data_IF_354543320111
#
_entry.id   IF_354543320111
#
_cell.length_a   1.000
_cell.length_b   1.000
_cell.length_c   1.000
_cell.angle_alpha   90.00
_cell.angle_beta   90.00
_cell.angle_gamma   90.00
#
_symmetry.space_group_name_H-M   'P 1'
#
loop_
_entity.id
_entity.type
_entity.pdbx_description
1 polymer ?
#
# COMPACT_ATOMS: atom_id res chain seq x y z
N UNK A 1 -12.56 -15.65 -20.26
CA UNK A 1 -13.27 -14.70 -20.90
C UNK A 1 -14.32 -13.87 -20.11
N UNK A 2 -14.50 -15.03 -18.40
CA UNK A 2 -15.40 -14.40 -18.03
C UNK A 2 -14.96 -13.19 -16.32
N UNK A 3 -13.61 -13.89 -16.02
CA UNK A 3 -13.12 -12.85 -15.08
C UNK A 3 -13.05 -11.47 -15.66
N UNK A 4 -12.78 -11.13 -17.04
CA UNK A 4 -12.98 -9.69 -17.26
C UNK A 4 -14.11 -9.16 -17.18
N UNK A 5 -15.05 -10.19 -17.77
CA UNK A 5 -16.59 -9.62 -17.44
C UNK A 5 -16.92 -8.90 -15.97
N UNK A 6 -16.67 -9.95 -15.23
CA UNK A 6 -17.02 -9.68 -13.41
C UNK A 6 -15.84 -8.40 -13.00
N UNK A 7 -14.94 -8.41 -14.02
CA UNK A 7 -14.40 -7.06 -13.44
C UNK A 7 -14.76 -5.56 -13.89
N UNK A 8 -15.54 -5.74 -15.49
CA UNK A 8 -16.09 -4.66 -15.92
C UNK A 8 -17.22 -4.24 -15.22
N UNK A 9 -18.23 -5.79 -14.75
CA UNK A 9 -19.60 -5.34 -14.34
C UNK A 9 -19.44 -4.78 -12.76
N UNK A 10 -18.43 -5.26 -11.91
CA UNK A 10 -18.53 -4.44 -10.58
C UNK A 10 -18.10 -3.10 -10.84
N UNK A 11 -16.87 -2.55 -11.77
CA UNK A 11 -16.90 -1.28 -11.59
C UNK A 11 -17.93 -0.43 -12.02
N UNK A 12 -19.21 -1.61 -13.00
CA UNK A 12 -20.17 -0.55 -13.62
C UNK A 12 -21.28 -0.31 -12.48
N UNK A 13 -20.47 -0.70 -11.15
CA UNK A 13 -22.07 -0.77 -10.29
C UNK A 13 -21.84 0.90 -9.94
N UNK A 14 -22.81 1.47 -9.19
CA UNK A 14 -23.90 2.70 -8.57
C UNK A 14 -22.86 2.70 -7.56
N UNK A 15 -22.03 3.49 -7.39
CA UNK A 15 -21.28 3.61 -5.76
C UNK A 15 -22.60 4.29 -4.96
N UNK A 16 -22.42 3.63 -3.42
CA UNK A 16 -22.83 4.77 -2.40
C UNK A 16 -22.74 5.88 -2.11
N UNK A 17 -23.60 6.75 -1.41
CA UNK A 17 -23.20 8.06 -0.97
C UNK A 17 -22.04 7.81 -0.43
N UNK A 18 -21.09 9.15 -1.05
CA UNK A 18 -19.85 9.29 -0.23
C UNK A 18 -18.64 8.48 -0.73
N UNK A 19 -18.98 7.45 -1.85
CA UNK A 19 -17.90 7.00 -2.39
C UNK A 19 -17.81 7.45 -4.18
N UNK A 20 -17.00 7.32 -4.71
CA UNK A 20 -16.56 8.13 -5.99
C UNK A 20 -16.37 6.89 -6.62
N UNK A 21 -16.29 5.08 -6.96
CA UNK A 21 -16.30 4.59 -7.49
C UNK A 21 -16.44 3.39 -6.63
N UNK A 22 -17.00 1.66 -7.43
CA UNK A 22 -17.11 0.91 -6.64
C UNK A 22 -15.49 0.35 -7.62
N UNK A 23 -14.94 -0.63 -7.13
CA UNK A 23 -13.65 -1.39 -7.72
C UNK A 23 -13.87 -3.26 -7.15
N UNK A 24 -13.43 -4.21 -8.08
CA UNK A 24 -13.40 -4.96 -8.29
C UNK A 24 -12.52 -5.54 -7.08
N UNK A 25 -12.20 -6.72 -6.54
CA UNK A 25 -11.01 -7.05 -5.39
C UNK A 25 -9.86 -6.98 -6.19
N UNK A 26 -8.61 -5.82 -5.82
CA UNK A 26 -7.59 -5.72 -5.80
C UNK A 26 -7.34 -4.86 -6.52
N UNK A 27 -8.64 -4.08 -7.42
CA UNK A 27 -7.83 -3.19 -8.14
C UNK A 27 -7.44 -1.67 -7.99
N UNK A 28 -7.18 -1.42 -6.54
CA UNK A 28 -6.96 -0.51 -5.52
C UNK A 28 -5.48 -0.38 -5.76
N UNK A 29 -5.21 -1.63 -5.58
CA UNK A 29 -3.38 -2.25 -5.59
C UNK A 29 -3.26 -2.58 -7.26
N UNK A 30 -3.68 -2.35 -7.86
CA UNK A 30 -3.47 -2.21 -9.22
C UNK A 30 -3.07 -1.22 -9.99
N UNK A 31 -3.93 -0.53 -9.58
CA UNK A 31 -3.80 0.79 -9.93
C UNK A 31 -2.70 1.93 -9.14
N UNK A 32 -2.23 1.53 -8.02
CA UNK A 32 -1.47 1.52 -7.21
C UNK A 32 0.01 1.19 -7.71
N UNK A 33 -0.02 0.15 -8.15
CA UNK A 33 0.93 -0.72 -8.80
C UNK A 33 1.70 0.13 -9.77
N UNK A 34 0.52 0.00 -10.95
CA UNK A 34 0.54 1.13 -12.30
C UNK A 34 0.91 2.58 -12.03
N UNK A 35 1.00 3.02 -11.24
CA UNK A 35 1.14 4.35 -10.49
C UNK A 35 2.91 4.52 -10.35
N UNK A 36 3.35 3.38 -9.74
CA UNK A 36 4.32 3.21 -8.89
C UNK A 36 5.43 2.64 -10.20
N UNK A 37 5.00 1.86 -10.76
CA UNK A 37 5.46 1.54 -12.42
C UNK A 37 6.05 3.16 -13.34
N UNK A 38 5.12 4.07 -13.27
CA UNK A 38 5.10 5.24 -13.71
C UNK A 38 5.87 6.44 -12.49
N UNK A 39 5.82 6.47 -11.52
CA UNK A 39 6.00 7.21 -10.54
C UNK A 39 7.20 7.34 -9.50
N UNK A 40 7.46 5.32 -9.64
CA UNK A 40 7.79 5.75 -8.44
C UNK A 40 7.44 4.36 -7.41
N UNK A 41 8.20 3.59 -6.37
CA UNK A 41 7.55 2.94 -5.45
C UNK A 41 7.62 4.06 -3.82
N UNK A 42 6.54 4.58 -3.82
CA UNK A 42 6.48 5.53 -2.40
C UNK A 42 6.87 4.54 -0.96
N UNK A 43 8.19 4.99 -0.46
CA UNK A 43 8.77 4.15 0.59
C UNK A 43 8.94 5.44 1.74
N UNK A 44 8.66 5.50 2.73
CA UNK A 44 8.66 6.16 4.06
C UNK A 44 10.48 6.29 4.30
N UNK A 45 11.15 7.90 4.28
CA UNK A 45 12.60 8.10 4.50
C UNK A 45 13.09 7.65 5.32
N UNK A 46 13.10 6.91 6.44
CA UNK A 46 13.09 6.12 7.58
C UNK A 46 13.71 4.91 7.10
N UNK A 47 12.83 4.29 6.56
CA UNK A 47 13.12 3.03 5.88
C UNK A 47 14.11 3.02 4.52
N UNK A 48 14.41 4.05 3.88
CA UNK A 48 15.10 4.49 3.07
C UNK A 48 16.40 3.84 3.59
N UNK A 49 16.92 5.21 4.29
CA UNK A 49 17.58 5.19 5.52
C UNK A 49 18.26 4.05 5.90
N UNK A 50 17.37 2.93 6.36
CA UNK A 50 17.81 1.75 6.99
C UNK A 50 18.18 0.75 6.08
N UNK A 51 17.57 0.64 4.85
CA UNK A 51 18.06 0.03 4.10
C UNK A 51 19.73 0.17 3.10
N UNK A 52 19.79 1.37 3.09
CA UNK A 52 20.87 1.91 2.52
C UNK A 52 21.90 2.26 3.82
N UNK A 53 21.95 1.56 5.36
CA UNK A 53 22.80 1.64 6.39
C UNK A 53 23.35 0.06 6.31
N UNK A 54 24.43 0.22 6.78
CA UNK A 54 25.49 -1.14 7.42
C UNK A 54 24.72 -1.63 8.66
N UNK A 55 23.57 -1.22 9.31
CA UNK A 55 22.56 -1.61 10.43
C UNK A 55 22.07 -3.04 9.92
N UNK A 56 22.36 -3.69 10.79
CA UNK A 56 21.49 -5.03 10.55
C UNK A 56 20.11 -5.43 11.65
N UNK A 57 19.70 -4.59 12.48
CA UNK A 57 18.83 -3.85 13.23
C UNK A 57 18.96 -3.14 13.63
N UNK A 58 17.46 -2.26 13.85
CA UNK A 58 17.39 -0.95 14.84
C UNK A 58 17.48 -1.06 16.26
N UNK A 59 17.99 -0.75 17.01
CA UNK A 59 17.51 -0.51 18.43
C UNK A 59 16.15 0.18 19.17
N UNK A 60 14.85 0.30 18.36
CA UNK A 60 14.44 1.58 18.45
C UNK A 60 13.39 1.02 19.31
N UNK A 61 13.19 -0.26 19.86
CA UNK A 61 12.11 -0.66 21.21
C UNK A 61 13.67 -1.15 22.72
N UNK A 62 14.80 -1.27 22.54
CA UNK A 62 15.56 -1.60 23.67
C UNK A 62 15.79 -0.01 24.59
N UNK A 63 14.56 0.06 24.96
CA UNK A 63 14.84 0.48 26.52
C UNK A 63 15.21 0.14 27.57
N UNK A 64 16.34 -0.24 28.12
CA UNK A 64 16.88 -1.43 28.98
C UNK A 64 16.04 -1.13 30.99
N UNK A 65 14.59 -0.55 30.17
CA UNK A 65 13.91 -0.32 31.70
C UNK A 65 12.54 -0.74 31.02
N UNK A 66 11.92 -2.16 31.78
CA UNK A 66 10.52 -2.56 31.76
C UNK A 66 9.36 -1.46 32.21
N UNK A 67 9.87 -0.09 33.02
CA UNK A 67 9.11 0.89 33.23
C UNK A 67 9.46 1.97 32.39
N UNK A 68 9.77 2.32 31.45
CA UNK A 68 10.25 3.76 30.75
C UNK A 68 9.26 4.28 30.23
N UNK A 69 8.62 5.30 30.70
CA UNK A 69 7.43 5.95 30.60
C UNK A 69 7.21 6.63 29.74
#
# INVERSE_FOLDING_TARGET
>A
KHISQTMQELNAVKPAPGFKQVYYPGQDQDIKQKNADMNGIDIVDDIYQYLISDALYLKSYETKNPFAQ
#
